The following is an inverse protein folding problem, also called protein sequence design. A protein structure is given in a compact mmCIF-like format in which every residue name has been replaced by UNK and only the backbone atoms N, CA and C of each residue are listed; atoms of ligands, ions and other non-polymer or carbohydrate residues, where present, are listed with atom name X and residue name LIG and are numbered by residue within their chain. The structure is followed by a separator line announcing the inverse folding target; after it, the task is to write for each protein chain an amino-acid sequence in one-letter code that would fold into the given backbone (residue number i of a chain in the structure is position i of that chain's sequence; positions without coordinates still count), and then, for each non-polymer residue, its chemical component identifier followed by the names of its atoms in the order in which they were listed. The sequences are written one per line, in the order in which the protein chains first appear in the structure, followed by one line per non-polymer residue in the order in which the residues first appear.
data_IF_267565602472
#
_entry.id   IF_267565602472
#
_cell.length_a   1.000
_cell.length_b   1.000
_cell.length_c   1.000
_cell.angle_alpha   90.00
_cell.angle_beta   90.00
_cell.angle_gamma   90.00
#
_symmetry.space_group_name_H-M   'P 1'
#
loop_
_entity.id
_entity.type
_entity.pdbx_description
1 polymer ?
#
# COMPACT_ATOMS: atom_id res chain seq x y z
N UNK A 1 20.19 -0.04 4.56
CA UNK A 1 19.97 -0.99 4.51
C UNK A 1 19.71 -1.23 2.94
N UNK A 2 20.11 -0.54 1.43
CA UNK A 2 19.69 -0.91 0.22
C UNK A 2 19.42 -2.16 -0.59
N UNK A 3 19.80 -3.38 -0.10
CA UNK A 3 20.18 -4.56 -0.68
C UNK A 3 18.70 -5.57 -0.95
N UNK A 4 18.22 -5.14 0.35
CA UNK A 4 16.66 -6.07 0.84
C UNK A 4 15.74 -5.89 -0.62
N UNK A 5 15.26 -5.01 -0.95
CA UNK A 5 13.95 -5.23 -1.90
C UNK A 5 14.56 -5.46 -3.11
N UNK A 6 15.75 -4.90 -4.01
CA UNK A 6 16.05 -4.98 -5.32
C UNK A 6 17.13 -6.59 -5.08
N UNK A 7 17.10 -6.85 -4.61
CA UNK A 7 17.53 -8.79 -4.26
C UNK A 7 16.00 -9.40 -3.92
N UNK A 8 15.23 -9.07 -3.28
CA UNK A 8 14.08 -9.87 -3.14
C UNK A 8 12.88 -9.89 -4.32
N UNK A 9 13.09 -8.67 -4.85
CA UNK A 9 12.28 -8.85 -6.38
C UNK A 9 12.83 -9.38 -7.35
N UNK A 10 14.43 -9.29 -7.48
CA UNK A 10 15.01 -10.52 -8.46
C UNK A 10 14.98 -11.88 -8.24
N UNK A 11 15.20 -12.34 -6.74
CA UNK A 11 14.31 -13.34 -6.74
C UNK A 11 13.13 -13.58 -6.91
N UNK A 12 12.18 -12.85 -6.82
CA UNK A 12 10.70 -12.91 -7.72
C UNK A 12 10.59 -12.85 -8.78
N UNK A 13 11.78 -12.98 -9.88
CA UNK A 13 11.57 -12.99 -10.98
C UNK A 13 11.82 -11.39 -11.69
N UNK A 14 11.51 -10.16 -11.12
CA UNK A 14 11.83 -8.97 -11.61
C UNK A 14 13.31 -8.93 -12.15
N UNK A 15 13.20 -7.95 -13.28
CA UNK A 15 14.77 -7.22 -13.42
C UNK A 15 14.90 -6.08 -13.60
N UNK A 16 15.95 -5.57 -13.21
CA UNK A 16 16.39 -4.10 -13.00
C UNK A 16 18.03 -3.72 -13.71
N UNK A 17 17.53 -2.67 -14.66
CA UNK A 17 18.68 -2.44 -15.61
C UNK A 17 19.69 -1.96 -14.58
N UNK A 18 21.00 -2.51 -15.11
CA UNK A 18 22.42 -2.03 -14.93
C UNK A 18 22.54 -0.41 -14.56
N UNK A 19 21.82 0.37 -15.48
CA UNK A 19 21.89 1.57 -15.72
C UNK A 19 20.84 2.47 -14.80
N UNK A 20 20.26 2.03 -13.68
CA UNK A 20 19.21 2.46 -12.98
C UNK A 20 19.78 1.87 -11.61
N UNK A 21 19.45 2.32 -10.07
CA UNK A 21 19.12 2.41 -9.18
C UNK A 21 18.14 2.70 -7.94
N UNK A 22 17.75 1.84 -7.67
CA UNK A 22 16.62 2.30 -6.17
C UNK A 22 17.53 3.13 -5.14
N UNK A 23 17.37 4.59 -5.00
CA UNK A 23 18.28 5.21 -4.07
C UNK A 23 16.87 5.74 -3.03
N UNK A 24 17.40 6.30 -1.79
CA UNK A 24 16.95 7.64 -0.81
C UNK A 24 18.09 8.52 -1.13
N UNK A 25 17.87 9.80 -1.61
CA UNK A 25 18.77 10.98 -1.35
C UNK A 25 19.04 11.40 -0.31
N UNK A 26 20.04 12.69 0.01
CA UNK A 26 20.40 12.84 1.80
C UNK A 26 18.56 14.15 1.22
N UNK A 27 18.22 14.70 0.61
CA UNK A 27 17.33 15.64 0.76
C UNK A 27 15.59 14.99 -0.32
N UNK A 28 15.75 14.12 -0.17
CA UNK A 28 14.37 13.44 -1.40
C UNK A 28 13.92 12.01 -0.80
N UNK A 29 12.62 11.89 -1.43
CA UNK A 29 12.44 10.31 -1.04
C UNK A 29 12.71 9.08 -2.32
N UNK A 30 12.80 8.25 -2.13
CA UNK A 30 13.18 7.17 -2.18
C UNK A 30 12.81 6.49 -3.60
N UNK A 31 13.36 6.96 -4.72
CA UNK A 31 13.07 6.72 -6.02
C UNK A 31 14.03 6.08 -6.86
N UNK A 32 13.57 5.67 -8.38
CA UNK A 32 15.16 5.09 -9.12
C UNK A 32 15.68 6.26 -9.39
N UNK A 33 16.67 6.52 -10.18
CA UNK A 33 17.90 7.23 -10.53
C UNK A 33 18.64 6.48 -10.99
N UNK A 34 18.73 7.46 -12.30
CA UNK A 34 19.90 6.93 -13.39
C UNK A 34 21.36 6.66 -12.75
N UNK A 35 22.27 5.96 -13.04
CA UNK A 35 23.47 6.14 -12.59
C UNK A 35 24.31 6.70 -13.32
N UNK A 36 24.25 6.91 -14.73
CA UNK A 36 24.57 8.00 -15.82
C UNK A 36 23.94 8.48 -16.40
N UNK A 37 23.97 8.91 -17.93
CA UNK A 37 22.89 9.84 -19.05
C UNK A 37 22.44 8.23 -19.52
N UNK A 38 21.33 7.95 -19.97
CA UNK A 38 20.92 7.03 -20.74
C UNK A 38 20.54 7.59 -21.73
N UNK A 39 20.57 6.86 -23.25
CA UNK A 39 20.39 7.30 -25.16
C UNK A 39 19.64 6.35 -24.94
N UNK A 40 18.46 7.23 -26.11
CA UNK A 40 17.41 6.62 -26.66
C UNK A 40 17.73 5.21 -27.33
N UNK A 41 18.62 5.13 -27.66
CA UNK A 41 19.09 3.80 -28.46
C UNK A 41 19.51 2.97 -26.97
N UNK A 42 19.95 2.99 -25.92
CA UNK A 42 19.53 2.16 -24.82
C UNK A 42 18.57 2.07 -24.38
N UNK A 43 17.59 2.66 -24.09
CA UNK A 43 15.96 2.62 -24.11
C UNK A 43 15.29 1.76 -25.02
N UNK A 44 15.45 1.61 -26.27
CA UNK A 44 15.10 0.98 -27.22
C UNK A 44 15.92 -0.33 -27.26
N UNK A 45 16.53 -0.74 -26.91
CA UNK A 45 17.43 -1.59 -26.51
C UNK A 45 17.39 -3.24 -25.70
N UNK A 46 16.83 -2.32 -24.38
CA UNK A 46 16.37 -3.01 -23.19
C UNK A 46 15.37 -1.81 -22.18
N UNK A 47 14.81 -2.99 -21.90
CA UNK A 47 14.24 -2.11 -20.81
C UNK A 47 14.06 -2.14 -19.21
N UNK A 48 14.37 -0.51 -18.72
CA UNK A 48 14.78 -0.42 -17.66
C UNK A 48 14.61 -1.12 -16.52
N UNK A 49 13.01 -1.46 -16.05
CA UNK A 49 12.61 -2.66 -15.63
C UNK A 49 12.01 -3.16 -16.28
N UNK A 50 11.67 -4.71 -15.64
CA UNK A 50 10.38 -5.88 -16.11
C UNK A 50 10.15 -6.28 -14.71
N UNK A 51 8.66 -5.98 -14.56
CA UNK A 51 8.04 -6.41 -13.27
C UNK A 51 6.79 -7.92 -14.27
N UNK A 52 7.27 -8.80 -13.63
CA UNK A 52 6.08 -10.14 -14.02
C UNK A 52 4.78 -9.73 -13.03
N UNK A 53 3.57 -9.93 -14.03
CA UNK A 53 2.61 -10.06 -13.39
C UNK A 53 2.05 -10.34 -11.93
N UNK A 54 2.60 -11.65 -11.78
CA UNK A 54 2.74 -12.20 -9.96
C UNK A 54 3.06 -11.48 -9.18
N UNK A 55 3.55 -10.03 -9.15
CA UNK A 55 4.45 -9.38 -8.67
C UNK A 55 3.51 -8.46 -8.62
N UNK A 56 2.26 -8.15 -9.10
CA UNK A 56 1.33 -7.06 -8.86
C UNK A 56 0.16 -6.82 -8.02
N UNK A 57 -0.26 -6.45 -7.53
CA UNK A 57 -1.31 -6.70 -6.75
C UNK A 57 -2.26 -6.49 -7.09
N UNK A 58 -3.31 -7.00 -7.99
CA UNK A 58 -4.54 -5.92 -8.11
C UNK A 58 -5.87 -6.18 -7.33
N UNK A 59 -6.80 -5.71 -7.37
CA UNK A 59 -8.13 -5.93 -6.78
C UNK A 59 -8.84 -7.43 -7.31
N UNK A 60 -8.39 -7.87 -8.79
CA UNK A 60 -8.68 -9.16 -8.61
C UNK A 60 -7.48 -10.55 -7.95
N UNK A 61 -6.09 -10.57 -7.59
CA UNK A 61 -5.79 -10.94 -6.66
C UNK A 61 -5.88 -10.73 -5.04
N UNK A 62 -6.89 -9.41 -4.68
CA UNK A 62 -7.15 -8.96 -3.70
C UNK A 62 -8.50 -9.69 -3.12
N UNK A 63 -9.92 -9.73 -4.30
CA UNK A 63 -10.76 -10.47 -4.26
C UNK A 63 -10.23 -12.14 -4.06
N UNK A 64 -9.30 -12.43 -4.50
CA UNK A 64 -9.26 -14.35 -4.00
C UNK A 64 -8.82 -14.44 -2.24
N UNK A 65 -8.57 -13.21 -1.46
CA UNK A 65 -8.30 -13.35 -0.41
C UNK A 65 -9.40 -13.51 0.54
N UNK A 66 -9.97 -14.61 1.39
CA UNK A 66 -10.69 -15.10 2.04
C UNK A 66 -11.29 -14.13 3.20
N UNK A 67 -10.50 -13.36 3.51
CA UNK A 67 -10.51 -12.32 4.83
C UNK A 67 -11.18 -11.26 4.38
N UNK A 68 -10.64 -10.51 3.22
CA UNK A 68 -10.67 -9.53 2.09
C UNK A 68 -12.22 -9.44 2.09
N UNK A 69 -13.02 -11.02 1.24
CA UNK A 69 -13.93 -11.24 0.81
C UNK A 69 -15.08 -11.32 1.73
N UNK A 70 -14.55 -11.41 3.03
CA UNK A 70 -15.49 -11.67 4.51
C UNK A 70 -15.49 -10.16 4.53
N UNK A 71 -14.78 -9.34 4.64
CA UNK A 71 -14.83 -8.15 5.33
C UNK A 71 -16.00 -6.95 4.07
N UNK A 72 -15.73 -7.38 2.91
CA UNK A 72 -16.42 -7.01 1.74
C UNK A 72 -17.78 -7.23 2.15
N UNK A 73 -18.14 -8.34 2.36
CA UNK A 73 -19.48 -8.68 2.51
C UNK A 73 -20.08 -8.08 3.73
N UNK A 74 -19.54 -7.42 4.62
CA UNK A 74 -20.07 -6.45 5.56
C UNK A 74 -20.24 -5.06 5.32
N UNK A 75 -20.17 -4.63 4.08
CA UNK A 75 -20.26 -3.40 3.73
C UNK A 75 -21.69 -2.99 2.77
N UNK A 76 -22.07 -1.77 3.04
CA UNK A 76 -23.17 -1.89 2.67
C UNK A 76 -23.53 -1.51 0.92
N UNK A 77 -21.98 -0.77 0.66
CA UNK A 77 -21.56 -0.72 -0.70
C UNK A 77 -21.27 -1.82 -1.57
N UNK A 78 -22.35 -2.73 -1.64
CA UNK A 78 -21.67 -3.89 -2.69
C UNK A 78 -22.13 -3.65 -4.41
N UNK A 79 -21.39 -3.85 -5.05
CA UNK A 79 -19.96 -4.54 -4.75
C UNK A 79 -18.83 -3.35 -4.26
N UNK A 80 -17.73 -3.71 -3.14
CA UNK A 80 -16.91 -2.84 -2.89
C UNK A 80 -16.08 -2.65 -4.10
N UNK A 81 -15.97 -1.15 -3.93
CA UNK A 81 -14.87 -0.61 -5.03
C UNK A 81 -13.17 -1.35 -4.89
N UNK A 82 -12.35 -1.25 -5.75
CA UNK A 82 -11.37 -1.87 -5.76
C UNK A 82 -10.33 -1.38 -4.59
N UNK A 83 -10.17 -0.22 -4.62
CA UNK A 83 -9.30 0.91 -3.73
C UNK A 83 -10.44 0.42 -1.84
N UNK A 84 -10.86 -0.27 -1.79
CA UNK A 84 -11.43 -0.84 -0.64
C UNK A 84 -10.55 -2.51 -0.08
N UNK A 85 -11.02 -3.17 -1.85
CA UNK A 85 -10.39 -4.69 -1.96
C UNK A 85 -8.44 -4.14 -1.60
N UNK A 86 -8.03 -3.29 -2.24
CA UNK A 86 -6.68 -3.19 -2.02
C UNK A 86 -6.54 -2.93 -0.93
N UNK A 87 -6.73 -1.74 -0.25
CA UNK A 87 -6.53 -1.07 1.26
C UNK A 87 -6.55 -2.50 1.93
N UNK A 88 -8.02 -3.31 2.18
CA UNK A 88 -7.98 -4.67 2.62
C UNK A 88 -6.85 -5.69 2.67
N UNK A 89 -6.70 -5.76 1.37
CA UNK A 89 -5.36 -7.00 0.96
C UNK A 89 -4.01 -6.55 1.80
N UNK A 90 -3.58 -5.00 1.45
CA UNK A 90 -2.43 -4.39 2.24
C UNK A 90 -2.22 -4.70 3.92
N UNK A 91 -3.61 -4.52 4.14
CA UNK A 91 -3.93 -3.99 5.54
C UNK A 91 -3.77 -5.78 6.14
N UNK A 92 -4.16 -6.73 5.45
CA UNK A 92 -4.31 -7.95 6.06
C UNK A 92 -2.71 -8.58 6.02
N UNK A 93 -2.38 -8.88 4.53
CA UNK A 93 -0.49 -9.20 4.35
C UNK A 93 0.33 -8.10 5.11
N UNK A 94 -0.04 -7.12 5.51
CA UNK A 94 0.97 -6.26 6.68
C UNK A 94 0.53 -6.84 8.35
N UNK A 95 -0.65 -7.42 8.00
CA UNK A 95 -0.52 -7.42 9.74
C UNK A 95 0.12 -9.16 9.87
N UNK A 96 -0.27 -9.87 8.70
CA UNK A 96 0.79 -11.57 8.76
C UNK A 96 2.08 -11.74 8.58
N UNK A 97 2.64 -9.69 8.23
CA UNK A 97 3.70 -10.14 8.86
C UNK A 97 5.34 -10.70 8.28
N UNK A 98 5.80 -11.83 8.63
CA UNK A 98 7.10 -12.42 8.06
C UNK A 98 6.07 -13.82 7.51
N UNK A 99 5.01 -13.93 7.63
CA UNK A 99 4.38 -15.14 7.19
C UNK A 99 3.59 -14.63 5.52
N UNK A 100 3.53 -12.89 5.53
CA UNK A 100 2.99 -12.64 4.09
C UNK A 100 4.30 -12.95 2.63
N UNK A 101 3.85 -13.38 2.22
CA UNK A 101 4.63 -13.49 0.46
C UNK A 101 4.83 -12.25 0.07
N UNK A 102 3.97 -11.19 0.46
CA UNK A 102 4.51 -9.42 0.02
C UNK A 102 4.95 -9.05 0.92
N UNK A 103 5.99 -9.42 2.11
CA UNK A 103 6.48 -8.37 3.22
C UNK A 103 7.57 -7.87 2.48
N UNK A 104 8.49 -8.24 1.80
CA UNK A 104 9.06 -7.91 1.36
C UNK A 104 8.90 -6.74 0.42
N UNK A 105 7.89 -6.74 -0.37
CA UNK A 105 7.36 -5.06 -1.08
C UNK A 105 6.78 -4.11 -0.36
N UNK A 106 5.79 -5.01 1.51
CA UNK A 106 5.55 -4.19 2.01
C UNK A 106 6.43 -3.51 3.09
N UNK A 107 7.65 -4.28 2.86
CA UNK A 107 8.52 -2.90 3.71
C UNK A 107 9.44 -2.31 3.60
N UNK A 108 9.25 -2.33 1.63
CA UNK A 108 9.30 -1.03 1.08
C UNK A 108 8.81 -0.09 1.15
N UNK A 109 7.06 -0.23 1.02
CA UNK A 109 6.40 1.03 1.21
C UNK A 109 6.34 2.38 2.03
N UNK A 110 6.30 3.34 1.66
CA UNK A 110 6.44 4.48 3.13
C UNK A 110 5.44 4.09 4.08
N UNK A 111 6.03 4.20 5.37
CA UNK A 111 5.65 4.15 6.17
C UNK A 111 4.40 5.11 7.05
N UNK A 112 4.74 5.95 6.32
CA UNK A 112 3.50 6.76 7.11
C UNK A 112 2.55 7.55 5.46
N UNK A 113 1.51 7.96 5.61
CA UNK A 113 0.87 8.34 5.10
C UNK A 113 1.18 10.17 4.74
N UNK A 114 1.56 10.77 3.11
CA UNK A 114 2.15 11.68 3.20
C UNK A 114 0.89 12.96 2.68
N UNK A 115 -0.30 12.09 2.72
CA UNK A 115 -2.08 12.98 2.05
C UNK A 115 -2.28 13.47 3.20
N UNK A 116 -3.41 14.01 3.10
CA UNK A 116 -4.61 14.80 4.27
C UNK A 116 -5.13 14.26 4.85
N UNK A 117 -5.30 12.96 4.65
CA UNK A 117 -5.68 12.49 5.64
C UNK A 117 -4.57 11.79 7.19
N UNK A 118 -3.74 12.18 7.20
CA UNK A 118 -3.12 11.81 8.03
C UNK A 118 -2.26 13.27 8.68
N UNK A 119 -2.88 14.48 8.13
CA UNK A 119 -2.54 15.64 8.71
C UNK A 119 -2.95 15.68 10.22
N UNK A 120 -2.39 17.12 10.92
CA UNK A 120 -2.49 16.71 12.34
C UNK A 120 -3.57 17.33 12.75
N UNK A 121 -3.73 18.48 13.92
CA UNK A 121 -4.98 19.29 14.71
C UNK A 121 -4.52 20.78 13.81
N UNK A 122 -3.32 20.95 14.07
CA UNK A 122 -2.83 22.12 13.24
C UNK A 122 -2.94 22.43 11.78
N UNK A 123 -2.77 21.42 11.10
CA UNK A 123 -2.91 21.08 9.84
C UNK A 123 -4.44 21.31 9.22
N UNK A 124 -4.91 20.59 9.95
CA UNK A 124 -6.40 20.18 9.79
C UNK A 124 -7.27 21.73 10.02
N UNK A 125 -6.84 22.41 11.25
CA UNK A 125 -7.15 23.79 11.53
C UNK A 125 -7.26 24.56 10.36
N UNK A 126 -5.80 24.78 9.92
CA UNK A 126 -5.41 25.55 8.79
C UNK A 126 -6.28 25.30 7.02
N UNK A 127 -6.70 24.13 7.09
CA UNK A 127 -7.83 23.95 6.37
C UNK A 127 -9.41 24.25 6.65
N UNK A 128 -9.83 24.70 7.47
CA UNK A 128 -11.21 24.92 8.20
C UNK A 128 -11.63 25.95 7.48
N UNK A 129 -12.89 25.27 6.81
CA UNK A 129 -13.77 26.77 6.10
C UNK A 129 -13.05 26.48 4.51
N UNK A 130 -12.32 25.35 3.95
CA UNK A 130 -11.72 25.51 2.36
C UNK A 130 -12.48 24.03 1.97
N UNK A 131 -13.02 24.23 0.62
CA UNK A 131 -12.95 22.83 0.28
C UNK A 131 -12.30 21.75 0.53
N UNK A 132 -11.33 21.73 0.43
CA UNK A 132 -10.38 20.57 0.76
C UNK A 132 -10.06 20.33 2.01
N UNK A 133 -10.75 20.86 2.71
CA UNK A 133 -11.05 20.51 4.42
C UNK A 133 -12.05 19.99 4.63
N UNK A 134 -13.06 20.30 4.10
CA UNK A 134 -14.36 19.67 3.90
C UNK A 134 -14.19 18.13 3.23
N UNK A 135 -13.46 18.07 2.19
CA UNK A 135 -13.29 16.89 1.48
C UNK A 135 -12.36 16.24 2.47
N UNK A 136 -11.44 16.03 3.06
CA UNK A 136 -10.51 15.52 3.90
C UNK A 136 -11.82 14.85 5.28
N UNK A 137 -12.14 15.70 5.39
CA UNK A 137 -13.37 15.26 6.85
C UNK A 137 -14.64 14.58 6.36
N UNK A 138 -14.61 14.68 4.98
CA UNK A 138 -15.81 13.57 4.39
C UNK A 138 -15.05 12.22 4.27
N UNK A 139 -13.35 12.66 3.72
CA UNK A 139 -13.20 11.18 3.43
C UNK A 139 -13.18 10.07 4.87
N UNK A 140 -12.68 11.16 5.81
CA UNK A 140 -11.98 10.58 7.07
C UNK A 140 -13.36 9.88 7.75
N UNK A 141 -14.63 10.50 7.76
CA UNK A 141 -15.90 10.09 8.15
C UNK A 141 -16.54 9.08 7.27
N UNK A 142 -16.00 8.54 6.06
CA UNK A 142 -16.07 7.22 5.06
C UNK A 142 -15.47 6.21 5.32
N UNK A 143 -13.91 6.64 5.38
CA UNK A 143 -13.02 5.17 6.06
C UNK A 143 -13.66 5.06 7.38
N UNK A 144 -13.95 5.75 8.54
CA UNK A 144 -14.31 5.61 9.72
C UNK A 144 -15.39 4.43 9.55
N UNK A 145 -16.41 4.55 8.83
CA UNK A 145 -17.62 3.89 8.80
C UNK A 145 -17.30 1.88 8.14
N UNK A 146 -16.46 2.84 7.50
CA UNK A 146 -16.14 1.28 6.45
C UNK A 146 -15.48 0.47 7.13
N UNK A 147 -14.24 0.75 8.09
CA UNK A 147 -13.51 0.57 9.39
C UNK A 147 -14.28 -0.12 10.12
N UNK A 148 -15.43 0.66 10.77
CA UNK A 148 -16.07 0.10 11.48
C UNK A 148 -17.00 -1.33 11.28
N UNK A 149 -17.42 -1.55 9.85
CA UNK A 149 -18.09 -2.23 9.18
C UNK A 149 -16.96 -3.79 9.38
N UNK A 150 -15.87 -3.43 9.36
CA UNK A 150 -15.09 -4.94 9.24
C UNK A 150 -14.31 -5.18 10.43
N UNK A 151 -13.85 -4.07 11.40
CA UNK A 151 -13.59 -4.72 12.13
C UNK A 151 -13.48 -5.67 13.32
N UNK A 152 -14.98 -5.97 13.26
CA UNK A 152 -15.16 -7.59 13.96
C UNK A 152 -15.11 -7.97 13.09
N UNK A 153 -14.63 -8.58 12.08
CA UNK A 153 -14.50 -9.73 11.06
C UNK A 153 -12.51 -9.69 10.94
N UNK A 154 -11.92 -9.01 10.58
CA UNK A 154 -10.71 -8.46 11.31
C UNK A 154 -9.98 -8.84 12.45
N UNK A 155 -10.68 -9.01 13.32
CA UNK A 155 -10.38 -9.31 15.07
C UNK A 155 -10.36 -10.76 15.69
N UNK A 156 -11.91 -10.93 14.74
CA UNK A 156 -12.22 -12.48 14.86
C UNK A 156 -11.36 -13.25 13.80
N UNK A 157 -10.44 -12.69 12.72
CA UNK A 157 -9.51 -13.49 11.67
C UNK A 157 -8.96 -13.61 12.72
N UNK A 158 -8.07 -12.74 13.71
CA UNK A 158 -6.61 -12.75 14.17
C UNK A 158 -6.79 -13.13 14.62
N UNK A 159 -7.84 -13.75 15.78
CA UNK A 159 -8.06 -14.61 17.06
C UNK A 159 -8.35 -16.24 16.30
N UNK A 160 -8.19 -16.43 14.74
CA UNK A 160 -8.41 -17.41 14.67
C UNK A 160 -7.17 -18.01 13.98
N UNK A 161 -6.13 -17.16 13.57
CA UNK A 161 -4.94 -17.22 12.54
C UNK A 161 -3.65 -17.42 13.48
N UNK A 162 -3.94 -16.58 14.84
CA UNK A 162 -2.91 -16.15 15.39
C UNK A 162 -2.19 -14.89 14.83
N UNK A 163 -2.80 -14.15 13.95
CA UNK A 163 -2.26 -13.35 13.23
C UNK A 163 -1.72 -11.72 14.25
N UNK A 164 -0.63 -11.81 14.95
CA UNK A 164 -0.14 -10.93 15.90
C UNK A 164 -0.61 -9.25 15.10
N UNK A 165 0.17 -9.32 14.17
CA UNK A 165 0.06 -7.53 13.84
C UNK A 165 -1.38 -7.07 13.70
N UNK A 166 -0.94 -5.51 13.53
CA UNK A 166 -1.81 -4.50 14.22
C UNK A 166 -2.92 -4.56 12.38
N UNK A 167 -4.39 -4.24 12.96
CA UNK A 167 -5.20 -4.10 11.93
C UNK A 167 -6.30 -2.95 12.46
N UNK A 168 -5.66 -1.72 12.59
CA UNK A 168 -6.38 -0.65 13.52
C UNK A 168 -6.75 0.29 11.95
N UNK A 169 -7.60 1.52 12.37
CA UNK A 169 -8.28 2.41 11.48
C UNK A 169 -7.52 3.33 11.08
N UNK A 170 -5.84 3.43 11.42
CA UNK A 170 -4.92 4.02 11.32
C UNK A 170 -4.16 3.19 10.34
N UNK A 171 -4.20 2.00 10.17
CA UNK A 171 -3.25 0.60 9.59
C UNK A 171 -4.18 1.11 8.03
N UNK A 172 -5.59 0.57 8.41
CA UNK A 172 -6.43 0.71 7.03
C UNK A 172 -5.93 2.25 6.51
N UNK A 173 -6.47 3.61 6.83
CA UNK A 173 -5.83 4.49 6.57
C UNK A 173 -4.87 4.96 5.71
N UNK A 174 -3.84 4.08 6.45
CA UNK A 174 -2.41 4.21 5.70
C UNK A 174 -2.31 2.85 4.25
N UNK A 175 -3.15 1.62 4.43
CA UNK A 175 -3.34 1.05 3.36
C UNK A 175 -4.12 1.97 1.94
N UNK A 176 -5.28 2.96 2.55
CA UNK A 176 -6.07 3.30 1.25
C UNK A 176 -4.98 4.38 0.81
N UNK A 177 -4.30 5.12 1.66
CA UNK A 177 -3.31 6.38 1.32
C UNK A 177 -2.18 5.69 0.38
N UNK A 178 -2.05 4.23 0.14
CA UNK A 178 -0.77 3.92 -0.95
C UNK A 178 -1.24 3.83 -2.05
#
# INVERSE_FOLDING_TARGET
MMGDFTLAFSAAGGTVNRHIQIVAPPQGERGVFAGKDITGAELAAEPLVRVPASLVITAAVAGCSDIVTQCCAEVSDSPASDTVLLALFLLTEKARGAESQWQWYLDALPRAGVNALHFDERDMNALTGTPLGRAVEAKLRQLRRQYSCFMATLERWKQSTGVDGSVSFEMYKWAHGI
#
